data_IF_121301804927
#
_entry.id   IF_121301804927
#
_cell.length_a   1.000
_cell.length_b   1.000
_cell.length_c   1.000
_cell.angle_alpha   90.00
_cell.angle_beta   90.00
_cell.angle_gamma   90.00
#
_symmetry.space_group_name_H-M   'P 1'
#
loop_
_entity.id
_entity.type
_entity.pdbx_description
1 polymer ?
#
# COMPACT_ATOMS: atom_id res chain seq x y z
N UNK A 1 -33.31 10.75 -7.49
CA UNK A 1 -33.56 11.95 -7.38
C UNK A 1 -33.22 13.11 -7.82
N UNK A 2 -32.03 13.42 -6.43
CA UNK A 2 -31.39 14.64 -6.68
C UNK A 2 -30.51 14.65 -7.75
N UNK A 3 -29.86 13.59 -8.25
CA UNK A 3 -28.77 14.05 -9.55
C UNK A 3 -29.09 13.88 -10.67
N UNK A 4 -30.45 13.38 -11.11
CA UNK A 4 -31.38 13.83 -12.13
C UNK A 4 -31.62 15.52 -12.36
N UNK A 5 -31.81 16.20 -11.41
CA UNK A 5 -32.13 17.21 -11.02
C UNK A 5 -30.91 18.26 -11.09
N UNK A 6 -29.90 17.86 -10.87
CA UNK A 6 -28.43 18.35 -10.87
C UNK A 6 -27.99 18.60 -12.31
N UNK A 7 -28.21 17.13 -12.92
CA UNK A 7 -28.28 16.97 -14.21
C UNK A 7 -28.44 17.70 -15.18
N UNK A 8 -30.32 17.89 -15.05
CA UNK A 8 -30.74 19.25 -15.58
C UNK A 8 -30.64 20.15 -15.75
N UNK A 9 -29.83 21.05 -14.36
CA UNK A 9 -29.37 22.06 -13.80
C UNK A 9 -28.19 22.32 -14.92
N UNK A 10 -27.35 21.55 -14.47
CA UNK A 10 -26.19 21.73 -15.07
C UNK A 10 -26.12 21.91 -16.76
N UNK A 11 -27.47 21.01 -17.36
CA UNK A 11 -27.56 20.83 -18.80
C UNK A 11 -27.91 22.52 -19.41
N UNK A 12 -28.93 23.25 -18.60
CA UNK A 12 -29.71 24.29 -18.72
C UNK A 12 -28.26 25.39 -18.35
N UNK A 13 -27.32 25.63 -17.77
CA UNK A 13 -26.73 26.55 -17.63
C UNK A 13 -25.13 26.11 -18.87
N UNK A 14 -25.15 25.01 -19.29
CA UNK A 14 -24.47 24.99 -20.90
C UNK A 14 -25.05 24.84 -22.19
N UNK A 15 -26.05 25.23 -21.67
CA UNK A 15 -26.85 25.82 -23.05
C UNK A 15 -26.72 27.02 -22.81
N UNK A 16 -27.36 27.60 -22.18
CA UNK A 16 -27.63 29.16 -21.73
C UNK A 16 -25.99 30.13 -21.50
N UNK A 17 -24.95 29.05 -21.65
CA UNK A 17 -23.96 29.66 -21.71
C UNK A 17 -23.07 29.92 -20.21
N UNK A 18 -24.04 29.88 -19.44
CA UNK A 18 -23.57 30.38 -18.28
C UNK A 18 -22.55 29.81 -17.23
N UNK A 19 -22.31 28.16 -17.86
CA UNK A 19 -21.09 27.81 -17.30
C UNK A 19 -19.90 27.89 -17.76
N UNK A 20 -18.79 28.05 -17.62
CA UNK A 20 -17.52 28.23 -17.64
C UNK A 20 -16.83 26.87 -17.00
N UNK A 21 -15.76 26.29 -17.30
CA UNK A 21 -14.93 25.49 -17.22
C UNK A 21 -13.79 26.33 -16.18
N UNK A 22 -13.36 25.45 -14.61
CA UNK A 22 -12.35 25.84 -14.05
C UNK A 22 -11.01 25.40 -14.59
N UNK A 23 -9.87 26.55 -14.59
CA UNK A 23 -8.61 25.57 -14.80
C UNK A 23 -7.88 25.64 -13.62
N UNK A 24 -7.65 24.30 -12.51
CA UNK A 24 -7.11 24.27 -11.66
C UNK A 24 -5.81 22.81 -11.98
N UNK A 25 -5.19 22.90 -11.39
CA UNK A 25 -3.75 21.42 -11.47
C UNK A 25 -4.89 20.55 -10.70
N UNK A 26 -4.79 19.49 -11.59
CA UNK A 26 -5.48 18.17 -10.97
C UNK A 26 -4.54 16.90 -11.73
N UNK A 27 -4.55 16.11 -10.83
CA UNK A 27 -4.05 14.90 -11.19
C UNK A 27 -4.92 13.60 -11.36
N UNK A 28 -5.11 13.18 -12.95
CA UNK A 28 -5.73 12.52 -13.32
C UNK A 28 -6.31 11.40 -12.54
N UNK A 29 -4.97 10.11 -11.72
CA UNK A 29 -4.46 8.98 -11.33
C UNK A 29 -5.63 9.28 -10.31
N UNK A 30 -5.38 10.33 -9.33
CA UNK A 30 -5.80 10.45 -8.18
C UNK A 30 -7.50 10.96 -8.02
N UNK A 31 -7.88 11.34 -9.15
CA UNK A 31 -9.37 11.69 -9.53
C UNK A 31 -10.23 10.42 -9.64
N UNK A 32 -9.41 9.25 -10.43
CA UNK A 32 -9.48 7.97 -10.14
C UNK A 32 -10.16 7.37 -9.18
N UNK A 33 -8.55 7.15 -8.57
CA UNK A 33 -8.74 6.65 -7.07
C UNK A 33 -9.70 7.28 -5.99
N UNK A 34 -10.11 8.76 -6.54
CA UNK A 34 -11.43 9.31 -5.52
C UNK A 34 -12.39 8.40 -5.64
N UNK A 35 -12.56 8.76 -7.46
CA UNK A 35 -14.39 7.85 -7.84
C UNK A 35 -14.16 6.62 -7.59
N UNK A 36 -13.19 5.80 -7.59
CA UNK A 36 -13.44 4.45 -7.18
C UNK A 36 -13.50 4.29 -5.83
N UNK A 37 -12.79 5.46 -4.88
CA UNK A 37 -13.13 5.64 -3.27
C UNK A 37 -14.09 5.15 -3.46
N UNK A 38 -15.08 6.60 -4.35
CA UNK A 38 -16.89 6.34 -4.07
C UNK A 38 -17.91 5.53 -4.46
N UNK A 39 -17.05 4.08 -4.86
CA UNK A 39 -17.67 2.83 -5.73
C UNK A 39 -18.19 2.35 -4.69
N UNK A 40 -17.72 2.38 -3.68
CA UNK A 40 -18.73 1.54 -2.73
C UNK A 40 -19.98 1.62 -2.56
N UNK A 41 -20.65 2.78 -2.75
CA UNK A 41 -22.14 3.05 -2.92
C UNK A 41 -22.23 2.59 -4.26
N UNK A 42 -21.68 1.80 -5.49
CA UNK A 42 -22.03 1.29 -6.11
C UNK A 42 -22.63 -0.07 -6.22
N UNK A 43 -23.76 -0.67 -6.65
CA UNK A 43 -24.34 -2.30 -6.47
C UNK A 43 -22.88 -3.22 -6.77
N UNK A 44 -21.78 -2.99 -6.76
CA UNK A 44 -21.01 -4.21 -7.53
C UNK A 44 -20.78 -5.44 -6.55
N UNK A 45 -21.26 -4.90 -4.92
CA UNK A 45 -20.78 -6.05 -4.40
C UNK A 45 -21.92 -7.36 -4.57
N UNK A 46 -22.98 -6.93 -4.89
CA UNK A 46 -24.47 -8.35 -4.87
C UNK A 46 -24.30 -9.17 -5.92
N UNK A 47 -23.08 -8.90 -7.15
CA UNK A 47 -23.17 -9.88 -8.35
C UNK A 47 -22.34 -10.60 -8.84
N UNK A 48 -21.16 -10.35 -7.89
CA UNK A 48 -20.17 -11.90 -7.99
C UNK A 48 -19.18 -10.53 -8.94
N UNK A 49 -19.09 -9.41 -9.08
CA UNK A 49 -18.65 -8.27 -10.39
C UNK A 49 -17.00 -8.18 -9.86
N UNK A 50 -16.09 -8.66 -11.04
CA UNK A 50 -14.61 -7.99 -10.98
C UNK A 50 -14.73 -6.46 -11.16
N UNK A 51 -15.00 -5.58 -11.36
CA UNK A 51 -14.43 -3.99 -11.59
C UNK A 51 -13.14 -4.34 -11.88
N UNK A 52 -12.34 -4.13 -12.46
CA UNK A 52 -10.62 -3.91 -12.78
C UNK A 52 -10.60 -2.92 -13.35
N UNK A 53 -9.83 -1.58 -12.55
CA UNK A 53 -9.28 -0.67 -13.22
C UNK A 53 -8.10 -1.08 -13.73
N UNK A 54 -7.66 -0.83 -14.84
CA UNK A 54 -6.51 -0.70 -15.60
C UNK A 54 -5.84 0.59 -16.10
N UNK A 55 -5.26 1.13 -14.84
CA UNK A 55 -4.77 2.06 -14.61
C UNK A 55 -3.17 1.87 -15.93
N UNK A 56 -3.31 2.10 -17.19
CA UNK A 56 -2.57 2.11 -17.88
C UNK A 56 -1.42 2.93 -18.10
N UNK A 57 -1.70 3.78 -17.09
CA UNK A 57 -0.93 5.36 -17.14
C UNK A 57 -0.53 5.45 -15.20
N UNK A 58 0.56 5.60 -15.26
CA UNK A 58 1.16 5.65 -14.00
C UNK A 58 2.10 6.86 -14.09
N UNK A 59 2.11 7.69 -14.61
CA UNK A 59 2.72 8.95 -15.04
C UNK A 59 2.07 10.05 -13.83
N UNK A 60 2.57 10.38 -12.57
CA UNK A 60 2.09 11.16 -11.92
C UNK A 60 2.14 12.77 -12.84
N UNK A 61 2.01 12.74 -14.01
CA UNK A 61 1.76 14.55 -14.15
C UNK A 61 0.13 15.02 -14.34
N UNK A 62 0.93 16.33 -13.40
CA UNK A 62 -0.51 16.92 -13.35
C UNK A 62 -1.12 17.82 -14.74
N UNK A 63 -2.12 18.24 -14.57
CA UNK A 63 -3.12 18.58 -16.06
C UNK A 63 -3.60 19.74 -15.59
N UNK A 64 -4.02 20.96 -15.87
CA UNK A 64 -4.44 22.09 -15.69
C UNK A 64 -5.85 22.37 -16.59
N UNK A 65 -6.99 21.95 -15.80
CA UNK A 65 -8.54 22.07 -16.75
C UNK A 65 -9.54 21.95 -15.54
N UNK A 66 -10.40 21.78 -15.92
CA UNK A 66 -11.70 21.50 -15.09
C UNK A 66 -12.04 19.89 -14.53
N UNK A 67 -11.20 19.45 -13.57
CA UNK A 67 -11.31 18.15 -12.52
C UNK A 67 -12.83 17.93 -12.81
N UNK A 68 -13.81 18.37 -12.05
CA UNK A 68 -14.90 18.09 -11.62
C UNK A 68 -15.61 17.79 -12.76
N UNK A 69 -16.08 18.67 -14.02
CA UNK A 69 -16.37 18.22 -14.72
C UNK A 69 -16.02 17.18 -15.76
N UNK A 70 -14.83 16.89 -16.00
CA UNK A 70 -14.32 15.70 -16.32
C UNK A 70 -14.48 14.05 -15.43
N UNK A 71 -14.40 14.64 -14.10
CA UNK A 71 -14.92 13.45 -12.94
C UNK A 71 -16.27 13.22 -13.14
N UNK A 72 -17.29 14.27 -13.52
CA UNK A 72 -18.72 13.95 -13.55
C UNK A 72 -18.88 12.95 -15.06
N UNK A 73 -18.26 13.05 -15.66
CA UNK A 73 -18.03 12.64 -17.23
C UNK A 73 -17.60 11.13 -17.47
N UNK A 74 -17.03 10.81 -16.39
CA UNK A 74 -16.17 9.48 -16.18
C UNK A 74 -17.05 8.90 -14.85
N UNK A 75 -17.91 9.88 -14.41
CA UNK A 75 -18.62 9.04 -13.37
C UNK A 75 -20.20 8.58 -13.96
N UNK A 76 -20.46 9.33 -14.71
CA UNK A 76 -21.37 9.24 -15.51
C UNK A 76 -21.42 7.77 -16.31
N UNK A 77 -20.26 7.75 -16.89
CA UNK A 77 -20.19 6.92 -18.10
C UNK A 77 -19.78 5.40 -17.51
N UNK A 78 -19.12 5.35 -16.28
CA UNK A 78 -18.65 4.11 -15.54
C UNK A 78 -20.20 3.60 -14.87
N UNK A 79 -20.49 4.33 -14.34
CA UNK A 79 -22.13 4.16 -13.47
C UNK A 79 -23.36 3.32 -14.85
N UNK A 80 -23.32 3.69 -15.96
CA UNK A 80 -23.85 3.49 -16.97
C UNK A 80 -23.38 1.90 -17.52
N UNK A 81 -21.97 1.95 -17.53
CA UNK A 81 -21.29 0.38 -17.60
C UNK A 81 -21.73 -0.37 -16.80
N UNK A 82 -21.68 -0.11 -15.18
CA UNK A 82 -22.03 -0.68 -14.45
C UNK A 82 -23.65 -1.44 -14.56
N UNK A 83 -24.14 -0.44 -14.97
CA UNK A 83 -25.80 -0.70 -15.07
C UNK A 83 -26.29 -1.72 -16.21
N UNK A 84 -25.53 -1.74 -17.34
CA UNK A 84 -25.51 -2.37 -18.90
C UNK A 84 -24.70 -3.65 -18.71
N UNK A 85 -23.67 -4.00 -17.96
CA UNK A 85 -22.98 -5.07 -17.06
C UNK A 85 -24.15 -5.81 -16.19
N UNK A 86 -24.35 -6.93 -16.56
CA UNK A 86 -24.68 -7.85 -15.41
C UNK A 86 -24.24 -8.63 -14.92
N UNK A 87 -23.36 -9.56 -15.53
CA UNK A 87 -21.81 -10.14 -15.17
C UNK A 87 -20.98 -9.96 -16.15
N UNK A 88 -19.59 -9.86 -15.30
CA UNK A 88 -18.76 -9.57 -16.05
C UNK A 88 -17.27 -8.47 -15.82
N UNK A 89 -16.94 -7.51 -16.25
CA UNK A 89 -15.77 -6.61 -16.32
C UNK A 89 -16.28 -5.09 -16.92
N UNK A 90 -15.85 -3.80 -16.20
CA UNK A 90 -15.49 -2.67 -16.38
C UNK A 90 -14.09 -2.31 -15.91
N UNK A 91 -14.09 -2.10 -16.86
CA UNK A 91 -12.44 -1.43 -17.01
C UNK A 91 -12.26 -0.05 -17.32
N UNK A 92 -11.52 0.71 -16.99
CA UNK A 92 -11.00 2.06 -17.19
C UNK A 92 -9.61 2.23 -17.12
N UNK A 93 -9.20 2.89 -18.43
CA UNK A 93 -7.72 2.86 -19.02
C UNK A 93 -7.75 4.90 -19.11
N UNK A 94 -6.40 5.19 -18.54
CA UNK A 94 -6.08 6.30 -18.90
C UNK A 94 -4.48 6.12 -20.12
N UNK A 95 -4.73 6.92 -20.97
CA UNK A 95 -3.61 7.31 -21.67
C UNK A 95 -3.57 8.43 -22.51
N UNK A 96 -2.37 8.61 -22.73
CA UNK A 96 -2.31 9.95 -24.13
C UNK A 96 -2.26 9.75 -25.51
N UNK A 97 -2.40 10.71 -26.08
CA UNK A 97 -1.80 10.66 -27.93
C UNK A 97 -0.53 10.09 -27.54
N UNK A 98 0.53 9.63 -28.50
CA UNK A 98 2.00 9.13 -28.35
C UNK A 98 2.99 10.89 -28.84
N UNK A 99 2.09 11.33 -29.65
CA UNK A 99 2.50 12.73 -30.53
C UNK A 99 2.03 13.26 -29.65
N UNK A 100 1.56 13.46 -28.67
CA UNK A 100 0.16 14.64 -28.31
C UNK A 100 0.06 14.51 -26.54
N UNK A 101 1.35 14.51 -25.46
CA UNK A 101 1.07 14.63 -24.43
C UNK A 101 -0.15 15.10 -23.61
N UNK A 102 -0.17 16.41 -24.14
CA UNK A 102 -1.29 17.47 -23.74
C UNK A 102 -3.06 16.70 -24.19
N UNK A 103 -3.14 15.43 -24.52
CA UNK A 103 -4.27 14.99 -25.26
C UNK A 103 -4.22 13.61 -24.44
N UNK A 104 -4.83 13.84 -23.42
CA UNK A 104 -5.57 12.64 -22.12
C UNK A 104 -6.62 12.23 -23.04
N UNK A 105 -6.41 10.56 -22.92
CA UNK A 105 -7.45 9.49 -23.32
C UNK A 105 -7.79 8.96 -22.67
N UNK A 106 -9.22 8.84 -22.35
CA UNK A 106 -10.23 7.93 -20.95
C UNK A 106 -10.87 6.37 -22.12
N UNK A 107 -10.69 5.49 -21.71
CA UNK A 107 -11.19 4.75 -22.16
C UNK A 107 -12.14 3.72 -20.94
N UNK A 108 -13.26 3.75 -21.16
CA UNK A 108 -14.31 2.78 -20.19
C UNK A 108 -14.24 1.49 -21.46
N UNK A 109 -14.11 0.29 -20.70
CA UNK A 109 -14.64 -0.80 -21.66
C UNK A 109 -15.55 -1.24 -20.24
N UNK A 110 -16.80 -2.18 -21.15
CA UNK A 110 -17.57 -3.19 -20.53
C UNK A 110 -17.70 -4.03 -21.21
N UNK A 111 -18.14 -5.19 -20.89
CA UNK A 111 -18.54 -6.74 -21.54
C UNK A 111 -19.98 -7.20 -20.97
N UNK A 112 -20.58 -5.75 -21.13
CA UNK A 112 -22.43 -6.19 -20.36
C UNK A 112 -22.96 -6.54 -22.07
N UNK A 113 -24.23 -6.14 -21.71
CA UNK A 113 -25.43 -6.19 -22.87
C UNK A 113 -25.03 -5.62 -24.19
N UNK A 114 -24.44 -4.55 -24.14
CA UNK A 114 -24.06 -3.19 -24.92
C UNK A 114 -25.12 -2.70 -25.13
N UNK A 115 -25.14 -1.33 -25.66
CA UNK A 115 -26.05 -0.47 -25.63
C UNK A 115 -26.60 -0.42 -27.30
N UNK A 116 -27.83 -0.22 -27.78
CA UNK A 116 -28.60 -0.13 -29.04
C UNK A 116 -28.08 0.85 -29.94
N UNK A 117 -28.17 1.30 -31.36
CA UNK A 117 -27.86 2.02 -31.96
C UNK A 117 -28.49 3.27 -31.76
N UNK A 118 -29.79 2.85 -31.39
CA UNK A 118 -31.30 3.99 -30.95
C UNK A 118 -30.63 4.70 -29.43
N UNK A 119 -30.03 4.00 -28.79
CA UNK A 119 -29.75 4.69 -27.13
C UNK A 119 -28.56 5.16 -27.92
N UNK A 120 -27.72 4.88 -28.71
CA UNK A 120 -26.03 5.38 -28.78
C UNK A 120 -26.64 7.23 -29.22
N UNK A 121 -28.23 7.17 -30.33
CA UNK A 121 -28.41 8.07 -30.65
C UNK A 121 -28.37 9.19 -29.80
N UNK A 122 -29.05 9.16 -28.73
CA UNK A 122 -29.24 10.20 -27.39
C UNK A 122 -27.91 10.53 -27.04
N UNK A 123 -26.86 10.22 -27.64
CA UNK A 123 -25.61 11.27 -27.51
C UNK A 123 -25.82 12.63 -28.15
N UNK A 124 -26.63 12.60 -29.59
CA UNK A 124 -26.77 13.90 -30.33
C UNK A 124 -27.66 14.74 -29.85
N UNK A 125 -28.97 13.61 -29.24
CA UNK A 125 -30.47 14.25 -29.10
C UNK A 125 -30.68 13.70 -27.92
N UNK A 126 -31.22 14.64 -26.62
CA UNK A 126 -31.52 13.59 -25.24
C UNK A 126 -33.25 13.40 -25.29
N UNK A 127 -33.49 11.90 -24.73
CA UNK A 127 -34.48 11.16 -25.03
C UNK A 127 -35.26 10.82 -26.18
N UNK A 128 -34.70 10.48 -27.72
CA UNK A 128 -34.93 9.98 -28.48
C UNK A 128 -35.17 8.55 -28.38
N UNK A 129 -34.67 7.60 -27.57
CA UNK A 129 -34.94 6.81 -27.63
C UNK A 129 -34.47 6.14 -25.97
N UNK A 130 -35.43 4.99 -25.80
CA UNK A 130 -35.55 4.26 -24.05
C UNK A 130 -34.28 4.10 -24.06
N UNK A 131 -34.38 4.18 -22.49
CA UNK A 131 -32.82 3.66 -21.93
C UNK A 131 -32.70 2.81 -20.58
N UNK A 132 -31.73 1.56 -19.93
CA UNK A 132 -31.86 0.87 -19.47
C UNK A 132 -31.83 1.89 -18.37
N UNK A 133 -33.18 2.09 -17.57
CA UNK A 133 -33.40 2.92 -16.30
C UNK A 133 -32.84 1.95 -15.18
N UNK A 134 -32.28 2.17 -14.21
CA UNK A 134 -31.95 2.23 -13.05
C UNK A 134 -32.97 2.59 -11.94
N UNK A 135 -33.38 2.20 -11.06
CA UNK A 135 -34.47 2.71 -10.01
C UNK A 135 -33.72 3.75 -9.32
N UNK A 136 -32.65 4.31 -9.68
CA UNK A 136 -32.21 5.61 -9.15
C UNK A 136 -31.60 6.26 -10.48
N UNK A 137 -32.25 6.37 -11.71
CA UNK A 137 -32.32 7.12 -13.20
C UNK A 137 -30.69 7.35 -13.59
N UNK A 138 -29.33 6.79 -13.40
CA UNK A 138 -28.75 6.73 -13.51
C UNK A 138 -28.24 6.40 -15.34
N UNK A 139 -29.08 5.90 -15.68
CA UNK A 139 -29.58 5.50 -17.32
C UNK A 139 -30.29 5.81 -18.14
N UNK A 140 -30.30 7.65 -17.74
CA UNK A 140 -31.40 8.29 -18.39
C UNK A 140 -30.56 8.58 -19.86
N UNK A 141 -31.65 8.54 -20.72
CA UNK A 141 -31.46 9.08 -22.00
C UNK A 141 -30.73 10.89 -22.10
N UNK A 142 -30.88 11.69 -20.98
CA UNK A 142 -30.21 12.83 -20.72
C UNK A 142 -28.71 12.72 -20.84
N UNK A 143 -28.10 11.29 -20.18
CA UNK A 143 -26.77 11.03 -19.57
C UNK A 143 -25.56 11.13 -20.88
N UNK A 144 -25.83 10.63 -21.97
CA UNK A 144 -24.94 10.47 -23.03
C UNK A 144 -25.09 12.23 -23.57
N UNK A 145 -26.27 12.68 -23.66
CA UNK A 145 -25.87 14.09 -24.35
C UNK A 145 -25.18 15.21 -23.50
N UNK A 146 -25.45 15.17 -22.15
CA UNK A 146 -24.76 15.73 -21.19
C UNK A 146 -23.58 15.67 -21.10
N UNK A 147 -22.89 14.19 -21.40
CA UNK A 147 -21.48 13.80 -21.26
C UNK A 147 -21.34 14.31 -22.49
N UNK A 148 -21.47 14.49 -23.68
CA UNK A 148 -20.74 15.11 -24.79
C UNK A 148 -20.93 16.42 -24.75
N UNK A 149 -21.65 17.27 -24.18
CA UNK A 149 -22.23 18.90 -23.93
C UNK A 149 -20.78 19.14 -23.37
N UNK A 150 -20.15 18.05 -22.02
CA UNK A 150 -19.33 18.77 -21.49
C UNK A 150 -17.99 18.67 -21.77
N UNK A 151 -17.88 17.17 -22.58
CA UNK A 151 -16.69 17.09 -23.45
C UNK A 151 -16.50 18.02 -24.45
N UNK A 152 -17.19 18.53 -24.85
CA UNK A 152 -17.37 19.96 -26.04
C UNK A 152 -16.78 20.90 -25.42
N UNK A 153 -17.51 21.48 -24.21
CA UNK A 153 -17.05 22.30 -23.46
C UNK A 153 -15.51 22.45 -22.61
N UNK A 154 -15.18 21.17 -22.94
CA UNK A 154 -13.59 20.61 -22.06
C UNK A 154 -12.90 20.61 -23.54
N UNK A 155 -13.04 21.56 -24.62
CA UNK A 155 -12.21 20.67 -25.99
C UNK A 155 -12.12 19.51 -26.56
N UNK A 156 -12.62 18.50 -26.17
CA UNK A 156 -12.82 17.60 -26.56
C UNK A 156 -13.72 16.62 -26.88
N UNK A 157 -13.50 15.36 -26.99
CA UNK A 157 -15.14 14.60 -27.61
C UNK A 157 -15.28 13.31 -27.08
N UNK A 158 -16.05 12.64 -27.12
CA UNK A 158 -16.52 11.68 -26.66
C UNK A 158 -17.10 10.70 -27.89
N UNK A 159 -16.83 9.41 -28.17
CA UNK A 159 -17.37 8.48 -28.75
C UNK A 159 -17.81 6.82 -27.99
N UNK A 160 -18.61 6.34 -28.71
CA UNK A 160 -19.31 5.17 -28.21
C UNK A 160 -19.44 4.07 -29.27
N UNK A 161 -18.49 3.12 -28.95
CA UNK A 161 -18.54 1.88 -29.81
C UNK A 161 -19.24 0.54 -28.78
N UNK A 162 -20.29 0.31 -29.28
CA UNK A 162 -21.41 -0.90 -28.76
C UNK A 162 -21.29 -2.11 -29.98
N UNK A 163 -21.17 -3.17 -29.31
CA UNK A 163 -21.82 -3.97 -29.72
C UNK A 163 -23.07 -5.32 -28.59
N UNK A 164 -24.12 -5.16 -29.03
CA UNK A 164 -25.37 -5.92 -28.41
C UNK A 164 -24.56 -7.31 -28.27
N UNK A 165 -24.95 -7.68 -26.50
CA UNK A 165 -24.23 -8.97 -25.90
C UNK A 165 -22.61 -9.03 -26.30
N UNK A 166 -21.75 -8.13 -26.36
CA UNK A 166 -20.62 -8.02 -26.51
C UNK A 166 -20.16 -7.04 -25.08
N UNK A 167 -20.69 -5.85 -25.46
CA UNK A 167 -20.27 -4.81 -25.02
C UNK A 167 -20.13 -3.56 -24.93
N UNK A 168 -19.48 -2.61 -24.11
CA UNK A 168 -19.50 -1.28 -25.20
C UNK A 168 -18.28 -0.54 -24.49
N UNK A 169 -17.46 0.24 -25.74
CA UNK A 169 -16.32 1.40 -25.58
C UNK A 169 -16.59 2.51 -25.37
N UNK A 170 -16.34 3.13 -24.53
CA UNK A 170 -16.50 4.43 -24.38
C UNK A 170 -15.00 5.45 -24.16
N UNK A 171 -15.17 6.21 -25.47
CA UNK A 171 -13.83 6.66 -25.52
C UNK A 171 -13.60 8.54 -25.30
N UNK A 172 -13.18 8.92 -24.34
CA UNK A 172 -13.19 10.56 -23.66
C UNK A 172 -12.03 10.65 -24.59
N UNK A 173 -11.80 11.73 -25.42
CA UNK A 173 -10.11 12.32 -25.65
C UNK A 173 -10.55 14.00 -25.20
N UNK A 174 -9.95 14.59 -24.84
CA UNK A 174 -9.51 15.80 -23.76
C UNK A 174 -8.24 16.41 -23.88
N UNK A 175 -8.08 17.60 -24.70
CA UNK A 175 -6.99 18.71 -24.50
C UNK A 175 -6.71 19.11 -23.49
N UNK A 176 -5.71 18.67 -22.31
CA UNK A 176 -5.23 19.29 -21.47
C UNK A 176 -3.98 20.02 -21.26
N UNK A 177 -3.93 21.11 -20.96
CA UNK A 177 -2.58 21.61 -20.77
C UNK A 177 -1.47 20.69 -19.56
N UNK A 178 -0.60 20.23 -20.14
CA UNK A 178 0.18 19.76 -18.46
C UNK A 178 0.92 20.57 -18.10
N UNK A 179 0.38 20.84 -16.82
CA UNK A 179 1.60 21.68 -15.66
C UNK A 179 3.32 21.26 -15.65
N UNK A 180 3.76 22.68 -16.14
CA UNK A 180 5.31 22.32 -16.20
C UNK A 180 5.29 22.27 -15.16
N UNK A 181 5.75 21.44 -14.12
CA UNK A 181 7.33 21.79 -13.25
C UNK A 181 8.21 21.14 -14.05
N UNK A 182 9.42 21.90 -13.53
CA UNK A 182 10.61 21.38 -13.62
C UNK A 182 10.34 19.73 -13.40
N UNK A 183 11.34 18.82 -14.24
CA UNK A 183 11.98 17.53 -13.61
C UNK A 183 12.43 17.58 -12.31
N UNK A 184 11.40 17.53 -11.37
CA UNK A 184 11.84 17.13 -10.00
C UNK A 184 12.19 15.32 -10.55
N UNK A 185 13.38 14.91 -10.34
CA UNK A 185 13.81 13.36 -10.36
C UNK A 185 12.91 13.10 -9.11
N UNK A 186 11.58 12.62 -9.67
CA UNK A 186 11.13 12.00 -8.57
C UNK A 186 11.67 10.52 -7.58
N UNK A 187 11.35 10.53 -6.88
CA UNK A 187 12.03 9.61 -6.15
C UNK A 187 11.09 8.52 -6.64
N UNK A 188 12.12 7.65 -7.10
CA UNK A 188 11.42 6.18 -6.62
C UNK A 188 11.58 5.41 -5.41
N UNK A 189 10.55 5.73 -5.10
CA UNK A 189 9.99 4.81 -3.86
C UNK A 189 10.32 3.89 -3.18
N UNK A 190 10.40 3.06 -4.77
CA UNK A 190 10.69 1.52 -4.32
C UNK A 190 11.75 0.91 -5.65
N UNK A 191 13.06 1.93 -5.48
CA UNK A 191 14.13 1.81 -5.95
C UNK A 191 14.61 0.50 -5.17
N UNK A 192 15.39 -0.84 -6.04
CA UNK A 192 15.86 -1.23 -4.90
C UNK A 192 15.25 -2.71 -4.13
N UNK A 193 13.82 -2.89 -4.64
CA UNK A 193 12.30 -3.28 -4.08
C UNK A 193 12.22 -4.52 -5.24
N UNK A 194 12.45 -5.88 -4.33
CA UNK A 194 12.10 -7.03 -5.13
C UNK A 194 10.63 -7.31 -4.94
N UNK A 195 9.72 -7.35 -5.41
CA UNK A 195 8.09 -7.50 -5.34
C UNK A 195 7.83 -8.96 -6.06
N UNK A 196 7.59 -10.10 -5.26
CA UNK A 196 7.41 -11.34 -6.28
C UNK A 196 5.93 -11.09 -6.06
N UNK A 197 5.56 -11.86 -7.28
CA UNK A 197 4.23 -11.54 -7.93
C UNK A 197 3.31 -13.07 -8.36
N UNK A 198 2.67 -13.43 -7.05
CA UNK A 198 2.14 -14.87 -6.84
C UNK A 198 0.94 -14.97 -7.09
N UNK A 199 0.23 -14.15 -8.59
CA UNK A 199 -1.06 -14.14 -8.76
C UNK A 199 -1.75 -14.81 -9.96
N UNK A 200 -2.92 -15.49 -9.54
CA UNK A 200 -3.51 -16.40 -10.35
C UNK A 200 -4.03 -15.95 -11.59
N UNK A 201 -4.52 -14.84 -11.31
CA UNK A 201 -4.99 -13.94 -12.64
C UNK A 201 -3.74 -12.83 -13.68
N UNK A 202 -4.07 -13.33 -15.10
CA UNK A 202 -2.58 -12.62 -15.80
C UNK A 202 -3.01 -10.74 -15.69
N UNK A 203 -4.35 -10.96 -15.98
CA UNK A 203 -4.68 -9.04 -15.45
C UNK A 203 -4.37 -8.25 -14.41
N UNK A 204 -4.77 -9.02 -13.21
CA UNK A 204 -4.25 -8.46 -12.03
C UNK A 204 -2.97 -8.54 -11.60
N UNK A 205 -2.09 -9.42 -12.54
CA UNK A 205 -0.48 -9.66 -12.47
C UNK A 205 -0.16 -8.17 -13.35
N UNK A 206 -0.98 -8.51 -14.40
CA UNK A 206 -0.04 -6.98 -15.42
C UNK A 206 -0.22 -5.50 -14.69
N UNK A 207 -1.83 -5.57 -13.94
CA UNK A 207 -1.71 -4.07 -13.55
C UNK A 207 -1.14 -3.70 -12.04
N UNK A 208 -0.84 -4.80 -11.20
CA UNK A 208 0.26 -4.41 -10.44
C UNK A 208 1.56 -4.56 -11.33
N UNK A 209 1.93 -5.41 -11.41
CA UNK A 209 3.64 -5.08 -12.18
C UNK A 209 3.64 -3.82 -13.00
N UNK A 210 2.74 -2.92 -13.45
CA UNK A 210 3.09 -2.02 -13.96
C UNK A 210 2.73 -0.78 -12.88
N UNK A 211 2.32 -0.91 -11.89
CA UNK A 211 2.42 -0.17 -11.28
C UNK A 211 3.51 0.43 -9.90
N UNK A 212 3.77 -1.46 -9.86
CA UNK A 212 5.28 -1.13 -9.24
C UNK A 212 6.93 -0.77 -9.64
N UNK A 213 6.46 -1.50 -11.12
CA UNK A 213 7.36 -0.99 -11.99
C UNK A 213 7.79 0.54 -12.19
N UNK A 214 6.75 1.57 -12.23
CA UNK A 214 6.42 2.67 -12.60
C UNK A 214 7.47 3.48 -11.01
N UNK A 215 7.22 2.89 -9.91
CA UNK A 215 7.36 3.26 -8.48
C UNK A 215 9.24 3.04 -8.49
N UNK A 216 9.59 2.41 -9.55
CA UNK A 216 10.70 1.44 -9.40
C UNK A 216 11.12 0.19 -8.84
N UNK A 217 10.25 -0.44 -8.64
CA UNK A 217 10.49 -2.04 -8.16
C UNK A 217 10.50 -2.84 -9.24
N UNK A 218 11.69 -3.55 -9.18
CA UNK A 218 11.47 -5.09 -9.46
C UNK A 218 10.45 -6.30 -9.42
N UNK A 219 9.65 -6.66 -10.39
CA UNK A 219 8.79 -7.49 -10.29
C UNK A 219 9.33 -8.61 -10.71
N UNK A 220 9.00 -10.11 -9.85
CA UNK A 220 9.13 -11.20 -10.06
C UNK A 220 8.18 -12.34 -10.35
N UNK A 221 7.82 -12.65 -11.36
CA UNK A 221 6.34 -13.57 -11.03
C UNK A 221 7.06 -15.22 -11.13
N UNK A 222 6.22 -15.19 -9.93
CA UNK A 222 6.39 -16.66 -9.10
C UNK A 222 5.70 -18.14 -10.49
N UNK A 223 6.60 -18.57 -11.43
CA UNK A 223 7.06 -19.46 -11.99
C UNK A 223 7.77 -20.47 -11.41
N UNK A 224 7.15 -22.20 -11.52
CA UNK A 224 7.62 -22.96 -10.55
C UNK A 224 9.12 -23.11 -10.71
N UNK A 225 9.94 -22.34 -11.13
CA UNK A 225 11.46 -22.08 -10.76
C UNK A 225 11.65 -20.97 -10.33
N UNK A 226 11.38 -20.09 -9.62
CA UNK A 226 12.16 -18.67 -9.16
C UNK A 226 11.70 -18.96 -7.56
N UNK A 227 11.56 -20.37 -6.83
CA UNK A 227 11.81 -19.74 -5.40
C UNK A 227 12.70 -19.71 -4.60
N UNK A 228 13.70 -19.54 -5.55
CA UNK A 228 15.40 -19.56 -5.12
C UNK A 228 15.99 -18.22 -4.91
N UNK A 229 15.30 -16.80 -5.54
CA UNK A 229 15.62 -15.93 -4.81
C UNK A 229 15.43 -15.25 -4.06
N UNK A 230 15.65 -14.06 -3.45
CA UNK A 230 15.33 -13.63 -1.96
C UNK A 230 14.55 -12.31 -2.54
N UNK A 231 13.34 -12.15 -2.26
CA UNK A 231 12.32 -11.30 -2.48
C UNK A 231 12.02 -10.42 -1.39
N UNK A 232 11.61 -8.85 -1.21
CA UNK A 232 11.47 -8.03 -0.16
C UNK A 232 9.96 -8.42 0.23
N UNK A 233 8.87 -8.81 -0.79
CA UNK A 233 7.15 -8.46 -0.65
C UNK A 233 7.03 -9.42 -1.60
N UNK A 234 6.08 -10.36 -1.13
CA UNK A 234 5.13 -10.97 -1.57
C UNK A 234 3.29 -10.46 -1.85
N UNK A 235 3.23 -10.26 -3.51
CA UNK A 235 2.05 -10.48 -3.78
C UNK A 235 1.06 -11.50 -4.31
N UNK A 236 0.08 -12.01 -3.46
CA UNK A 236 -0.67 -13.02 -3.86
C UNK A 236 -2.44 -12.61 -4.09
N UNK A 237 -2.89 -13.43 -4.92
CA UNK A 237 -4.82 -13.17 -4.97
C UNK A 237 -5.16 -14.75 -4.16
N UNK A 238 -4.68 -15.53 -3.84
CA UNK A 238 -4.94 -16.68 -2.87
C UNK A 238 -4.50 -16.41 -1.20
N UNK A 239 -5.50 -16.45 -0.61
CA UNK A 239 -5.15 -16.38 0.92
C UNK A 239 -4.42 -17.39 1.72
N UNK A 240 -4.64 -18.22 0.56
CA UNK A 240 -4.16 -20.11 1.19
C UNK A 240 -2.12 -20.05 1.15
N UNK A 241 -1.77 -19.02 0.31
CA UNK A 241 -0.63 -19.05 -0.06
C UNK A 241 -0.04 -17.61 0.58
N UNK A 242 -0.59 -16.87 1.52
CA UNK A 242 -0.12 -16.31 1.92
C UNK A 242 0.63 -16.56 3.22
N UNK A 243 1.71 -15.97 3.35
CA UNK A 243 3.19 -16.49 4.34
C UNK A 243 3.43 -15.04 4.94
N UNK A 244 4.36 -14.59 5.94
CA UNK A 244 4.46 -13.72 6.98
C UNK A 244 5.24 -12.56 5.75
N UNK A 245 5.01 -11.27 5.60
CA UNK A 245 4.79 -10.08 4.80
C UNK A 245 4.20 -10.06 3.64
N UNK A 246 3.12 -10.98 3.41
CA UNK A 246 2.53 -11.03 2.49
C UNK A 246 1.16 -9.71 2.12
N UNK A 247 1.22 -9.02 1.11
CA UNK A 247 0.24 -8.56 0.20
C UNK A 247 -1.07 -9.49 0.08
N UNK A 248 -1.85 -9.43 0.42
CA UNK A 248 -3.60 -9.99 -0.67
C UNK A 248 -4.15 -9.10 -1.52
N UNK A 249 -3.97 -9.41 -2.23
CA UNK A 249 -5.19 -8.65 -3.44
C UNK A 249 -6.49 -8.87 -3.60
N UNK A 250 -7.21 -7.27 -3.58
CA UNK A 250 -8.75 -7.69 -2.97
C UNK A 250 -9.19 -6.89 -3.76
N UNK A 251 -10.51 -6.58 -4.27
CA UNK A 251 -11.16 -5.72 -5.10
C UNK A 251 -12.41 -5.02 -4.01
N UNK A 252 -12.57 -5.72 -2.77
CA UNK A 252 -13.47 -5.28 -2.23
C UNK A 252 -13.14 -4.30 -0.91
N UNK A 253 -12.20 -4.20 -0.76
CA UNK A 253 -11.43 -3.53 0.36
C UNK A 253 -11.37 -1.90 -0.26
N UNK A 254 -11.91 -1.00 0.89
CA UNK A 254 -11.84 0.74 0.97
C UNK A 254 -10.70 1.58 0.72
N UNK A 255 -9.32 0.07 0.22
CA UNK A 255 -8.14 0.94 0.65
C UNK A 255 -7.05 -0.31 0.88
N UNK A 256 -6.78 -0.07 2.18
CA UNK A 256 -5.98 -1.45 2.72
C UNK A 256 -6.12 -1.43 4.36
N UNK A 257 -6.08 -2.71 4.38
CA UNK A 257 -6.74 -3.20 5.89
C UNK A 257 -5.01 -4.25 6.47
N UNK A 258 -4.80 -3.90 7.35
CA UNK A 258 -3.91 -4.44 8.70
C UNK A 258 -4.83 -5.52 9.21
N UNK A 259 -5.01 -7.12 8.59
CA UNK A 259 -4.78 -7.97 9.33
C UNK A 259 -4.69 -8.93 10.55
N UNK A 260 -3.13 -8.54 9.85
CA UNK A 260 -2.73 -9.00 11.80
C UNK A 260 -1.21 -8.59 10.95
N UNK A 261 -0.17 -9.02 12.32
CA UNK A 261 1.07 -8.14 12.53
C UNK A 261 2.22 -8.35 11.17
N UNK A 262 2.00 -9.13 10.25
CA UNK A 262 2.49 -9.35 8.86
C UNK A 262 1.55 -9.82 7.94
N UNK A 263 0.56 -9.23 7.45
CA UNK A 263 -0.23 -9.55 6.70
C UNK A 263 -1.17 -8.41 6.15
N UNK A 264 -1.25 -7.79 5.23
CA UNK A 264 -2.34 -6.52 4.78
C UNK A 264 -2.79 -7.04 3.81
N UNK A 265 -4.36 -6.76 3.46
CA UNK A 265 -4.79 -7.12 2.38
C UNK A 265 -5.32 -5.83 1.74
N UNK A 266 -5.05 -5.34 0.44
CA UNK A 266 -5.14 -3.91 -0.25
C UNK A 266 -6.10 -4.52 -1.43
N UNK A 267 -7.08 -3.36 -1.29
CA UNK A 267 -7.77 -2.79 -3.11
C UNK A 267 -6.43 -2.53 -4.03
N UNK A 268 -6.35 -3.23 -5.07
CA UNK A 268 -5.27 -3.46 -6.25
C UNK A 268 -5.71 -1.86 -7.52
N UNK A 269 -6.65 -2.22 -7.46
CA UNK A 269 -7.89 -0.79 -8.03
C UNK A 269 -7.11 0.48 -7.71
N UNK A 270 -6.46 0.62 -6.20
CA UNK A 270 -6.41 1.76 -5.56
C UNK A 270 -4.72 2.10 -5.78
N UNK A 271 -4.51 2.96 -6.68
CA UNK A 271 -2.38 3.51 -6.77
C UNK A 271 -1.98 3.34 -5.45
N UNK A 272 -2.19 4.23 -5.19
CA UNK A 272 -2.35 5.11 -3.43
C UNK A 272 -2.34 3.95 -2.13
N UNK A 273 -3.72 3.29 -2.47
CA UNK A 273 -3.61 1.82 -1.42
C UNK A 273 -2.72 0.77 -1.38
N UNK A 274 -2.39 0.57 -2.41
CA UNK A 274 -1.05 -0.55 -2.85
C UNK A 274 0.48 -0.31 -2.67
N UNK A 275 0.39 1.18 -2.85
CA UNK A 275 2.10 1.92 -2.93
C UNK A 275 2.28 1.38 -1.17
N UNK A 276 1.42 2.43 -0.17
CA UNK A 276 1.07 3.08 1.03
C UNK A 276 1.61 1.23 1.94
N UNK A 277 0.41 0.48 1.49
CA UNK A 277 0.38 -1.02 1.74
C UNK A 277 1.76 -1.62 1.23
N UNK A 278 2.60 -1.17 0.27
CA UNK A 278 3.69 -1.80 -0.09
C UNK A 278 5.19 -1.24 1.04
N UNK A 279 4.96 0.12 1.34
CA UNK A 279 5.94 0.76 1.95
C UNK A 279 5.50 0.64 3.56
N UNK A 280 4.48 0.43 4.04
CA UNK A 280 4.00 -0.06 5.14
C UNK A 280 4.75 -1.56 6.06
N UNK A 281 4.23 -2.92 4.84
CA UNK A 281 4.76 -4.05 4.63
C UNK A 281 7.09 -3.93 5.20
N UNK A 282 7.01 -3.14 4.31
CA UNK A 282 8.45 -2.61 3.89
C UNK A 282 9.29 -2.37 5.68
N UNK A 283 8.78 -1.03 6.00
CA UNK A 283 8.63 -0.94 7.29
C UNK A 283 8.86 -2.04 8.47
N UNK A 284 7.58 -2.46 8.21
CA UNK A 284 7.64 -3.25 9.39
C UNK A 284 7.89 -4.74 9.26
N UNK A 285 8.95 -5.17 8.25
CA UNK A 285 9.94 -5.97 7.75
C UNK A 285 11.65 -5.21 8.16
N UNK A 286 11.73 -4.37 7.93
CA UNK A 286 12.60 -3.66 8.60
C UNK A 286 12.77 -3.05 10.10
N UNK A 287 11.39 -3.05 10.31
CA UNK A 287 11.30 -2.37 11.97
C UNK A 287 11.57 -4.52 12.98
N UNK A 288 11.18 -5.22 12.26
CA UNK A 288 11.28 -6.69 13.01
C UNK A 288 12.77 -6.98 12.67
N UNK A 289 13.41 -6.78 11.25
CA UNK A 289 15.12 -6.93 11.54
C UNK A 289 15.60 -6.13 12.45
N UNK A 290 15.35 -5.31 12.44
CA UNK A 290 16.26 -3.94 13.79
C UNK A 290 15.79 -4.46 15.02
N UNK A 291 14.64 -5.40 15.23
CA UNK A 291 14.49 -5.66 16.67
C UNK A 291 14.93 -7.05 16.75
N UNK A 292 15.12 -7.55 15.51
CA UNK A 292 16.27 -9.04 15.53
C UNK A 292 17.88 -8.75 15.40
N UNK A 293 17.95 -7.94 14.86
CA UNK A 293 19.71 -6.73 15.15
C UNK A 293 20.16 -6.15 16.65
N UNK A 294 18.81 -5.90 17.08
CA UNK A 294 19.09 -5.40 18.33
C UNK A 294 19.38 -6.34 19.40
N UNK A 295 20.66 -6.27 19.70
CA UNK A 295 21.13 -7.60 20.32
C UNK A 295 20.51 -8.07 21.81
N UNK A 296 19.19 -8.16 22.05
CA UNK A 296 18.44 -7.81 23.37
C UNK A 296 16.95 -8.57 22.69
N UNK A 297 16.88 -9.36 22.01
CA UNK A 297 15.50 -9.72 21.34
C UNK A 297 15.70 -11.14 21.72
N UNK A 298 16.41 -11.16 22.52
CA UNK A 298 16.46 -13.21 22.84
C UNK A 298 15.02 -13.98 22.54
N UNK A 299 14.63 -14.78 21.64
CA UNK A 299 13.59 -15.68 21.58
C UNK A 299 13.37 -16.46 23.13
N UNK A 300 12.06 -16.34 23.56
CA UNK A 300 12.46 -17.29 24.66
C UNK A 300 12.72 -18.66 24.52
N UNK A 301 13.23 -19.39 23.37
CA UNK A 301 14.09 -20.56 22.88
C UNK A 301 15.49 -20.22 23.36
N UNK A 302 16.07 -19.04 23.06
CA UNK A 302 17.46 -18.89 23.53
C UNK A 302 17.73 -19.10 24.70
N UNK A 303 17.11 -18.23 24.90
CA UNK A 303 17.40 -18.09 27.08
C UNK A 303 16.95 -19.46 27.35
N UNK A 304 16.10 -20.45 26.78
CA UNK A 304 16.21 -21.53 27.79
C UNK A 304 17.47 -22.22 27.61
N UNK A 305 18.08 -22.50 26.32
CA UNK A 305 19.39 -22.75 25.91
C UNK A 305 20.42 -22.51 26.52
N UNK A 306 20.68 -21.31 27.13
CA UNK A 306 21.43 -20.49 27.82
C UNK A 306 21.18 -20.55 29.06
N UNK A 307 20.15 -21.02 29.60
CA UNK A 307 19.96 -21.23 31.38
C UNK A 307 20.76 -23.00 31.36
N UNK A 308 20.05 -23.87 29.89
CA UNK A 308 20.61 -25.08 30.62
C UNK A 308 22.28 -25.40 30.35
N UNK A 309 22.79 -24.31 29.47
CA UNK A 309 24.31 -24.00 29.15
C UNK A 309 25.08 -23.68 30.62
N UNK A 310 24.34 -22.82 31.15
CA UNK A 310 24.59 -22.10 32.49
C UNK A 310 24.86 -23.32 33.95
N UNK A 311 23.25 -23.97 33.80
CA UNK A 311 23.73 -25.18 34.99
C UNK A 311 24.30 -26.26 34.56
N UNK A 312 24.86 -26.54 33.51
CA UNK A 312 25.48 -27.96 33.47
C UNK A 312 27.19 -26.97 33.37
N UNK A 313 27.28 -26.05 33.57
CA UNK A 313 28.68 -25.69 33.88
C UNK A 313 29.05 -26.36 35.05
N UNK A 314 30.16 -26.18 35.26
CA UNK A 314 31.26 -26.25 36.95
C UNK A 314 30.88 -24.66 37.46
N UNK A 315 31.11 -23.78 36.37
CA UNK A 315 30.95 -22.24 37.22
C UNK A 315 29.50 -21.55 37.51
N UNK A 316 28.45 -22.39 37.47
CA UNK A 316 27.31 -21.97 38.04
C UNK A 316 27.30 -21.26 38.99
N UNK A 317 27.82 -21.87 40.47
CA UNK A 317 28.09 -21.90 41.88
C UNK A 317 28.60 -20.38 41.97
N UNK A 318 29.76 -19.97 41.29
CA UNK A 318 30.41 -18.55 41.39
C UNK A 318 29.39 -17.60 39.96
N UNK A 319 29.17 -17.99 39.17
CA UNK A 319 28.45 -16.76 38.37
C UNK A 319 27.23 -16.78 39.52
N UNK A 320 26.09 -17.31 40.08
CA UNK A 320 25.23 -16.59 41.15
C UNK A 320 25.67 -15.80 42.10
N UNK A 321 26.95 -16.13 42.34
CA UNK A 321 27.46 -15.50 44.14
C UNK A 321 28.28 -14.28 43.64
N UNK A 322 28.81 -14.08 42.31
CA UNK A 322 29.60 -12.63 41.92
C UNK A 322 28.82 -11.89 40.92
N UNK A 323 28.52 -12.63 39.89
CA UNK A 323 27.35 -11.61 38.71
C UNK A 323 26.56 -10.82 39.46
N UNK A 324 25.51 -10.98 40.63
CA UNK A 324 24.71 -9.90 40.86
C UNK A 324 25.08 -8.92 42.08
N UNK A 325 26.18 -9.29 42.46
CA UNK A 325 26.78 -8.24 42.96
C UNK A 325 27.58 -7.03 42.01
N UNK A 326 28.41 -7.46 40.87
CA UNK A 326 28.86 -7.05 40.25
C UNK A 326 28.00 -6.09 39.26
N UNK A 327 26.35 -6.39 39.08
CA UNK A 327 25.48 -5.91 38.38
C UNK A 327 24.98 -4.21 39.24
N UNK A 328 24.90 -4.96 40.39
CA UNK A 328 24.79 -3.87 41.68
C UNK A 328 25.96 -2.60 41.38
N UNK A 329 27.16 -3.49 41.45
CA UNK A 329 28.23 -2.23 41.50
C UNK A 329 28.12 -1.66 40.01
N UNK A 330 27.38 -1.62 39.03
CA UNK A 330 27.45 -1.07 37.42
C UNK A 330 26.74 0.07 38.46
N UNK A 331 25.49 -0.20 38.67
CA UNK A 331 24.11 0.60 38.88
C UNK A 331 24.65 1.68 40.32
N UNK A 332 25.78 1.42 41.01
CA UNK A 332 26.57 2.16 42.28
C UNK A 332 27.72 3.40 41.08
N UNK A 333 28.68 2.75 40.38
CA UNK A 333 29.18 3.24 40.34
C UNK A 333 28.60 4.39 38.81
N UNK A 334 27.71 3.96 38.07
CA UNK A 334 26.84 4.71 37.56
C UNK A 334 26.33 5.82 38.07
N UNK A 335 25.63 5.62 39.41
CA UNK A 335 25.00 6.90 39.96
C UNK A 335 26.43 7.96 40.79
N UNK A 336 27.41 7.08 40.96
CA UNK A 336 28.56 8.22 41.54
C UNK A 336 29.41 8.65 40.62
N UNK A 337 28.89 8.74 38.72
CA UNK A 337 29.68 8.85 37.54
C UNK A 337 31.24 8.65 37.76
N UNK A 338 31.50 7.57 38.48
CA UNK A 338 32.81 6.75 38.05
C UNK A 338 33.09 6.05 37.21
N UNK A 339 33.30 6.32 36.05
CA UNK A 339 33.22 5.82 34.79
C UNK A 339 34.14 5.36 33.87
N UNK A 340 35.62 5.15 34.94
CA UNK A 340 37.16 4.38 35.36
C UNK A 340 35.98 2.68 35.96
N UNK A 341 35.67 3.55 37.32
CA UNK A 341 35.08 1.63 38.02
C UNK A 341 34.29 1.33 37.58
N UNK A 342 33.91 1.69 36.70
CA UNK A 342 32.36 1.26 35.54
C UNK A 342 32.70 0.69 34.35
N UNK A 343 33.85 1.29 33.69
CA UNK A 343 34.78 0.08 32.76
C UNK A 343 35.20 -1.04 32.94
N UNK A 344 35.85 -1.05 34.61
CA UNK A 344 36.33 -2.03 34.83
C UNK A 344 35.42 -2.69 35.34
N UNK A 345 34.54 -2.82 35.89
CA UNK A 345 33.44 -4.12 36.48
C UNK A 345 32.86 -4.17 34.65
N UNK A 346 32.43 -3.37 33.84
CA UNK A 346 31.83 -3.69 32.45
C UNK A 346 32.79 -5.24 32.09
N UNK A 347 34.28 -4.89 32.20
CA UNK A 347 35.14 -5.61 31.61
C UNK A 347 35.06 -7.09 32.06
N UNK A 348 35.17 -6.95 33.10
CA UNK A 348 35.13 -8.26 34.07
C UNK A 348 34.13 -8.86 33.97
N UNK A 349 32.45 -8.18 33.86
CA UNK A 349 31.58 -8.71 33.01
C UNK A 349 31.50 -9.61 32.35
N UNK A 350 31.83 -8.55 31.28
CA UNK A 350 32.31 -9.17 29.55
C UNK A 350 33.19 -10.46 29.51
N UNK A 351 34.33 -10.52 30.35
CA UNK A 351 34.90 -11.54 30.76
C UNK A 351 34.15 -13.10 31.24
N UNK A 352 33.38 -12.97 32.68
CA UNK A 352 32.86 -14.20 32.55
C UNK A 352 31.95 -14.55 31.80
N UNK A 353 30.54 -13.54 30.97
CA UNK A 353 30.34 -14.07 29.94
C UNK A 353 30.85 -14.69 28.83
N UNK A 354 31.93 -14.26 28.42
CA UNK A 354 32.74 -14.77 27.12
C UNK A 354 33.43 -16.15 27.88
N UNK A 355 33.76 -16.44 28.80
CA UNK A 355 34.52 -17.84 29.28
C UNK A 355 33.10 -18.68 29.61
N UNK A 356 31.94 -18.10 29.90
CA UNK A 356 30.51 -19.08 29.47
C UNK A 356 30.28 -19.06 28.40
N UNK A 357 30.23 -18.66 27.29
CA UNK A 357 29.79 -19.12 26.25
C UNK A 357 28.63 -18.02 25.78
N UNK A 358 28.34 -17.10 26.74
CA UNK A 358 26.53 -16.16 26.59
C UNK A 358 26.97 -15.46 26.32
N UNK A 359 26.76 -15.25 24.49
CA UNK A 359 26.86 -14.39 23.45
C UNK A 359 26.49 -12.86 23.64
N UNK A 360 25.15 -12.81 24.31
CA UNK A 360 24.14 -11.65 24.40
C UNK A 360 24.48 -10.81 25.76
N UNK A 361 25.40 -11.50 26.67
CA UNK A 361 25.54 -10.90 27.80
C UNK A 361 27.38 -10.16 27.61
N UNK A 362 27.70 -10.97 26.70
CA UNK A 362 29.43 -10.25 26.25
C UNK A 362 28.82 -8.91 25.36
N UNK A 363 28.02 -9.09 24.39
CA UNK A 363 27.55 -7.84 23.17
C UNK A 363 27.26 -6.73 24.62
N UNK A 364 26.57 -7.09 25.32
CA UNK A 364 25.62 -5.75 26.37
C UNK A 364 27.18 -5.26 26.96
N UNK A 365 27.94 -6.27 27.52
CA UNK A 365 29.29 -5.42 28.27
C UNK A 365 29.90 -4.63 26.79
N UNK A 366 29.80 -4.96 25.73
CA UNK A 366 30.56 -4.30 24.78
C UNK A 366 30.02 -2.76 24.59
N UNK A 367 28.74 -2.73 24.44
CA UNK A 367 28.00 -2.08 24.37
C UNK A 367 27.98 -1.05 25.23
N UNK A 368 28.28 -1.16 26.39
CA UNK A 368 28.31 -0.57 27.70
C UNK A 368 29.57 -0.23 28.03
N UNK A 369 30.93 -0.59 27.27
CA UNK A 369 32.12 -0.16 27.23
C UNK A 369 31.92 1.12 26.34
N UNK A 370 31.44 0.53 24.85
CA UNK A 370 31.66 1.71 24.16
C UNK A 370 30.85 3.07 24.44
N UNK A 371 29.66 3.11 24.84
CA UNK A 371 28.78 4.12 25.54
C UNK A 371 29.30 4.64 26.74
N UNK A 372 30.20 4.00 27.83
CA UNK A 372 31.13 4.67 28.34
C UNK A 372 32.39 5.60 27.78
N UNK A 373 32.77 5.28 26.83
CA UNK A 373 34.14 5.92 25.94
C UNK A 373 33.12 7.12 25.20
N UNK A 374 32.08 7.39 25.14
CA UNK A 374 31.03 8.12 24.30
C UNK A 374 30.61 9.34 25.54
N UNK A 375 30.50 9.25 26.64
CA UNK A 375 29.67 9.98 27.53
C UNK A 375 28.58 10.33 27.99
N UNK A 376 27.42 9.39 27.39
CA UNK A 376 26.30 9.53 26.97
C UNK A 376 25.21 8.90 28.24
N UNK A 377 25.24 9.42 29.13
CA UNK A 377 24.73 9.18 30.51
C UNK A 377 23.50 8.29 30.91
N UNK A 378 22.10 8.85 30.08
CA UNK A 378 21.01 8.13 29.84
C UNK A 378 20.93 6.72 28.73
N UNK A 379 21.67 6.36 27.65
CA UNK A 379 22.18 5.65 27.55
C UNK A 379 22.91 4.29 28.52
N UNK A 380 24.26 4.68 29.04
CA UNK A 380 24.61 3.84 29.91
C UNK A 380 23.71 3.12 31.09
N UNK A 381 22.42 4.46 31.44
CA UNK A 381 21.60 3.55 32.63
C UNK A 381 21.18 2.51 32.00
N UNK A 382 20.53 2.60 30.93
CA UNK A 382 19.73 1.95 29.37
C UNK A 382 20.48 0.71 29.68
N UNK A 383 21.68 0.63 29.34
CA UNK A 383 22.10 -0.62 28.82
C UNK A 383 22.53 -1.47 30.66
N UNK A 384 22.55 -0.85 31.73
CA UNK A 384 22.60 -1.41 33.06
C UNK A 384 21.30 -2.25 32.78
N UNK A 385 20.34 -1.43 32.66
CA UNK A 385 18.91 -2.48 33.02
C UNK A 385 18.69 -3.46 32.18
N UNK A 386 19.55 -3.50 31.00
CA UNK A 386 19.34 -4.25 30.05
C UNK A 386 20.06 -5.38 30.41
N UNK A 387 21.40 -5.48 30.98
CA UNK A 387 22.09 -6.66 31.28
C UNK A 387 21.71 -7.08 33.02
N UNK A 388 21.15 -6.16 33.83
CA UNK A 388 20.21 -6.22 34.82
C UNK A 388 19.23 -7.19 34.27
N UNK A 389 18.28 -7.14 33.65
CA UNK A 389 17.07 -8.23 33.19
C UNK A 389 17.67 -9.54 32.41
N UNK A 390 18.89 -9.48 31.84
CA UNK A 390 19.40 -11.05 31.20
C UNK A 390 20.09 -11.75 32.29
N UNK A 391 20.56 -10.72 33.16
CA UNK A 391 21.07 -12.00 34.50
C UNK A 391 19.67 -12.89 35.35
N UNK A 392 18.88 -11.70 35.67
CA UNK A 392 17.82 -12.09 36.20
C UNK A 392 16.88 -12.99 35.50
N UNK A 393 16.96 -13.30 34.13
CA UNK A 393 16.26 -14.15 33.33
C UNK A 393 16.95 -15.40 33.70
N UNK A 394 18.26 -15.60 33.40
CA UNK A 394 18.87 -16.56 33.81
C UNK A 394 18.98 -17.14 34.82
N UNK A 395 18.70 -16.48 36.03
CA UNK A 395 18.30 -16.70 37.60
C UNK A 395 17.01 -17.28 38.31
N UNK A 396 16.43 -16.62 37.12
CA UNK A 396 15.00 -16.61 38.14
C UNK A 396 13.51 -17.45 38.13
N UNK A 397 14.42 -18.94 37.53
CA UNK A 397 13.33 -19.81 37.40
C UNK A 397 14.23 -21.24 37.85
N UNK A 398 14.97 -20.54 38.94
CA UNK A 398 15.67 -21.77 39.69
C UNK A 398 14.72 -21.57 41.19
N UNK A 399 13.76 -21.03 41.66
CA UNK A 399 12.73 -20.94 42.51
C UNK A 399 11.55 -21.18 42.52
N UNK A 400 11.26 -22.26 41.91
CA UNK A 400 9.95 -22.40 42.10
C UNK A 400 10.14 -24.10 42.19
N UNK A 401 10.93 -25.01 42.74
CA UNK A 401 11.22 -26.23 42.97
C UNK A 401 11.45 -26.29 44.84
N UNK A 402 11.57 -25.63 45.18
CA UNK A 402 11.80 -25.67 46.61
C UNK A 402 11.16 -25.01 47.53
N UNK A 403 9.68 -25.15 47.66
CA UNK A 403 8.88 -24.72 48.58
C UNK A 403 7.65 -25.55 49.03
#
# INVERSE_FOLDING_TARGET
MLELIDNITLLTRLETQDWQPTREPFNPTAMIDELLLEAPAWPLIRRGWRCSSISSWTSRQNYIGDANALRKVISLLVHYAIITTACGKVSLVIDHEPEHPDRLIFQINDTGSGISNEEISNLNYPFLSQTLVDRFNHGSGLTFFLCNQLCKKLNGQLDIRSKVDIGTRYTIRVAMEMEKKEPQEQEKLLDGVTALLDVTSDEVRGIVTRLLQAYGADCLVAEDRAVNRDYDVLLTDNPQRADDYTLLLATDEPGWQALDKRYIRVNYNLNGALIDAVLMLIEQQMAALEQEESPLSLSSEDIQLYEKQLKSSDYYGLFVDTVPDDVKKLYTEAGSSDFNALSQTAHRLKGVFAMLNLLPGKQLCESLEQRIAEGDAPEIENNISQIDFFVSRLLKQGSQQHE
#
